data_IF_417854496142
#
_entry.id   IF_417854496142
#
_cell.length_a   1.000
_cell.length_b   1.000
_cell.length_c   1.000
_cell.angle_alpha   90.00
_cell.angle_beta   90.00
_cell.angle_gamma   90.00
#
_symmetry.space_group_name_H-M   'P 1'
#
loop_
_entity.id
_entity.type
_entity.pdbx_description
1 polymer ?
#
# COMPACT_ATOMS: atom_id res chain seq x y z
N UNK A 1 -33.76 21.43 12.43
CA UNK A 1 -33.61 20.24 11.58
C UNK A 1 -32.16 20.03 11.32
N UNK A 2 -31.18 18.89 11.98
CA UNK A 2 -29.93 19.03 11.49
C UNK A 2 -30.00 17.71 10.58
N UNK A 3 -29.44 18.53 9.41
CA UNK A 3 -28.59 17.70 8.53
C UNK A 3 -28.26 15.83 9.19
N UNK A 4 -29.53 15.13 8.63
CA UNK A 4 -28.62 14.13 8.92
C UNK A 4 -27.68 13.41 7.64
N UNK A 5 -26.14 13.82 7.57
CA UNK A 5 -25.04 13.41 6.58
C UNK A 5 -25.35 11.61 6.52
N UNK A 6 -25.50 11.87 5.41
CA UNK A 6 -26.04 10.00 4.88
C UNK A 6 -24.70 9.30 5.37
N UNK A 7 -24.74 8.40 6.28
CA UNK A 7 -23.50 7.55 6.42
C UNK A 7 -23.51 6.79 4.89
N UNK A 8 -22.04 6.90 4.77
CA UNK A 8 -21.48 5.62 3.55
C UNK A 8 -21.56 4.53 4.27
N UNK A 9 -22.20 3.27 3.78
CA UNK A 9 -22.43 1.98 4.38
C UNK A 9 -21.20 1.30 4.47
N UNK A 10 -21.30 0.01 4.94
CA UNK A 10 -20.09 -0.37 4.92
C UNK A 10 -19.31 -1.06 3.77
N UNK A 11 -20.43 -1.57 2.61
CA UNK A 11 -20.41 -1.92 1.44
C UNK A 11 -19.55 -1.54 0.49
N UNK A 12 -20.21 0.33 0.42
CA UNK A 12 -19.56 1.56 -0.10
C UNK A 12 -18.04 1.66 0.40
N UNK A 13 -17.76 1.95 1.07
CA UNK A 13 -16.56 2.00 2.10
C UNK A 13 -15.50 0.92 1.65
N UNK A 14 -15.91 -0.26 1.48
CA UNK A 14 -15.56 -1.40 1.33
C UNK A 14 -14.75 -1.16 -0.30
N UNK A 15 -15.79 -1.37 -1.02
CA UNK A 15 -15.50 -0.72 -2.40
C UNK A 15 -14.82 0.33 -2.86
N UNK A 16 -14.67 1.58 -2.03
CA UNK A 16 -13.77 3.25 -1.84
C UNK A 16 -12.22 2.34 -1.30
N UNK A 17 -12.19 1.32 -0.47
CA UNK A 17 -10.54 0.90 -0.73
C UNK A 17 -10.17 -0.21 -1.25
N UNK A 18 -10.97 -0.98 -2.17
CA UNK A 18 -10.90 -1.47 -3.09
C UNK A 18 -10.66 -0.90 -4.38
N UNK A 19 -10.69 0.18 -4.67
CA UNK A 19 -10.31 0.66 -5.90
C UNK A 19 -9.00 1.70 -5.38
N UNK A 20 -8.72 2.13 -3.88
CA UNK A 20 -7.72 2.74 -3.27
C UNK A 20 -6.69 1.79 -3.87
N UNK A 21 -6.68 0.34 -3.65
CA UNK A 21 -5.55 -0.71 -3.42
C UNK A 21 -5.45 -1.07 -4.96
N UNK A 22 -6.21 -0.82 -5.94
CA UNK A 22 -6.32 -1.20 -7.57
C UNK A 22 -5.14 -0.15 -8.05
N UNK A 23 -5.48 1.75 -7.45
CA UNK A 23 -4.75 2.79 -7.82
C UNK A 23 -3.17 2.59 -7.24
N UNK A 24 -3.28 2.07 -6.09
CA UNK A 24 -2.02 1.81 -5.33
C UNK A 24 -1.09 0.55 -6.18
N UNK A 25 -2.02 -0.62 -7.17
CA UNK A 25 -1.12 -1.08 -7.32
C UNK A 25 -0.70 -0.64 -8.77
N UNK A 26 -1.38 0.51 -9.64
CA UNK A 26 -0.96 1.08 -10.84
C UNK A 26 0.04 1.79 -10.62
N UNK A 27 0.28 3.01 -9.73
CA UNK A 27 1.41 3.10 -9.25
C UNK A 27 2.56 2.59 -8.95
N UNK A 28 2.64 1.46 -7.85
CA UNK A 28 3.70 0.97 -7.64
C UNK A 28 4.26 0.39 -9.22
N UNK A 29 3.23 -0.79 -10.28
CA UNK A 29 3.77 -0.64 -11.22
C UNK A 29 4.58 -0.55 -12.10
N UNK A 30 4.21 1.27 -12.13
CA UNK A 30 4.41 2.35 -13.01
C UNK A 30 5.93 2.50 -12.17
N UNK A 31 6.18 2.59 -11.27
CA UNK A 31 7.27 2.55 -10.16
C UNK A 31 8.41 1.74 -10.46
N UNK A 32 8.31 0.41 -10.81
CA UNK A 32 8.65 -0.45 -10.94
C UNK A 32 9.18 -0.88 -12.62
N UNK A 33 8.18 -0.44 -13.40
CA UNK A 33 8.41 0.07 -14.92
C UNK A 33 9.56 1.36 -15.02
N UNK A 34 9.59 1.95 -14.21
CA UNK A 34 10.76 3.17 -14.58
C UNK A 34 12.12 2.57 -13.67
N UNK A 35 12.30 1.22 -13.13
CA UNK A 35 12.96 1.10 -12.60
C UNK A 35 14.21 0.27 -13.69
N UNK A 36 13.43 0.02 -14.54
CA UNK A 36 14.08 -0.44 -15.84
C UNK A 36 15.00 0.12 -16.61
N UNK A 37 14.66 1.69 -16.32
CA UNK A 37 15.60 2.70 -16.83
C UNK A 37 17.08 2.59 -16.41
N UNK A 38 17.75 3.26 -17.40
CA UNK A 38 19.24 3.20 -17.60
C UNK A 38 19.46 4.85 -16.95
N UNK A 39 18.59 5.82 -16.63
CA UNK A 39 18.51 7.03 -16.30
C UNK A 39 18.24 6.91 -14.14
N UNK A 40 19.60 7.82 -13.89
CA UNK A 40 19.78 7.84 -12.29
C UNK A 40 18.00 8.35 -12.39
N UNK A 41 17.60 9.37 -12.79
CA UNK A 41 16.44 10.82 -12.50
C UNK A 41 15.06 9.86 -12.25
N UNK A 42 14.83 8.48 -13.60
CA UNK A 42 13.57 7.86 -13.68
C UNK A 42 13.72 6.47 -12.18
N UNK A 43 15.16 6.43 -12.09
CA UNK A 43 15.34 5.14 -10.95
C UNK A 43 14.95 5.75 -9.20
N UNK A 44 15.18 7.28 -9.51
CA UNK A 44 14.92 7.60 -7.89
C UNK A 44 13.21 8.30 -7.85
N UNK A 45 12.93 8.56 -9.49
CA UNK A 45 11.25 8.46 -9.82
C UNK A 45 10.79 7.10 -9.42
N UNK A 46 10.89 5.99 -9.70
CA UNK A 46 10.39 4.75 -9.47
C UNK A 46 10.59 4.23 -8.18
N UNK A 47 11.58 4.69 -7.52
CA UNK A 47 11.43 4.29 -6.16
C UNK A 47 10.46 4.83 -5.46
N UNK A 48 10.23 6.47 -5.69
CA UNK A 48 9.13 7.00 -4.90
C UNK A 48 7.75 6.79 -5.38
N UNK A 49 7.39 6.29 -6.68
CA UNK A 49 6.52 5.69 -6.95
C UNK A 49 6.27 3.95 -6.67
N UNK A 50 7.15 3.73 -6.62
CA UNK A 50 6.52 2.15 -5.76
C UNK A 50 5.98 2.27 -3.83
N UNK A 51 7.02 3.41 -3.39
CA UNK A 51 6.65 3.59 -2.63
C UNK A 51 5.42 4.20 -1.89
N UNK A 52 4.96 5.26 -2.93
CA UNK A 52 3.47 5.63 -2.66
C UNK A 52 2.48 4.59 -3.20
N UNK A 53 2.74 3.93 -4.29
CA UNK A 53 1.96 2.85 -4.87
C UNK A 53 1.61 2.00 -3.46
N UNK A 54 2.86 1.33 -3.09
CA UNK A 54 3.12 0.41 -2.42
C UNK A 54 2.08 0.79 -0.49
N UNK A 55 2.32 2.15 -0.33
CA UNK A 55 1.44 2.12 1.21
C UNK A 55 -0.36 2.99 0.76
N UNK A 56 -0.89 3.43 -0.30
CA UNK A 56 -1.93 3.20 -0.73
C UNK A 56 -2.56 1.89 -0.57
N UNK A 57 -1.81 0.31 -0.74
CA UNK A 57 -2.27 -0.91 -0.71
C UNK A 57 -2.28 -0.50 0.81
N UNK A 58 -1.18 -0.49 1.60
CA UNK A 58 -1.62 -0.98 2.82
C UNK A 58 -2.43 -0.39 3.26
N UNK A 59 -2.81 0.82 3.07
CA UNK A 59 -4.11 1.59 4.13
C UNK A 59 -5.08 0.93 3.55
N UNK A 60 -5.75 0.54 2.12
CA UNK A 60 -6.83 0.19 1.81
C UNK A 60 -7.11 -1.41 2.60
N UNK A 61 -6.15 -2.01 2.43
CA UNK A 61 -6.20 -3.36 3.08
C UNK A 61 -6.20 -3.28 4.47
N UNK A 62 -5.63 -2.55 5.31
CA UNK A 62 -6.16 -2.51 6.64
C UNK A 62 -7.39 -1.46 7.10
N UNK A 63 -7.86 -0.86 6.20
CA UNK A 63 -8.95 -0.20 6.22
C UNK A 63 -10.38 -1.70 6.25
N UNK A 64 -9.83 -2.31 5.02
CA UNK A 64 -10.79 -3.81 4.12
C UNK A 64 -10.84 -4.58 5.37
N UNK A 65 -9.62 -5.24 6.70
CA UNK A 65 -9.51 -5.65 7.72
C UNK A 65 -10.39 -5.17 8.70
N UNK A 66 -10.41 -3.89 9.13
CA UNK A 66 -11.21 -3.37 9.86
C UNK A 66 -12.68 -3.38 9.87
N UNK A 67 -12.66 -2.83 8.29
CA UNK A 67 -14.44 -2.90 7.93
C UNK A 67 -15.04 -4.25 8.14
N UNK A 68 -14.08 -5.38 7.80
CA UNK A 68 -14.56 -6.91 7.58
C UNK A 68 -14.91 -7.47 8.93
N UNK A 69 -14.01 -6.94 10.05
CA UNK A 69 -13.99 -7.18 11.33
C UNK A 69 -15.01 -6.60 11.74
N UNK A 70 -15.23 -5.23 11.38
CA UNK A 70 -16.60 -5.17 11.98
C UNK A 70 -18.06 -5.30 11.68
N UNK A 71 -18.65 -5.96 10.33
CA UNK A 71 -19.50 -7.07 9.48
C UNK A 71 -18.91 -8.31 9.98
N UNK A 72 -18.04 -8.91 10.56
CA UNK A 72 -18.27 -10.44 11.14
C UNK A 72 -18.26 -10.42 12.77
N UNK A 73 -18.30 -9.00 13.58
CA UNK A 73 -19.01 -8.80 14.92
C UNK A 73 -20.32 -8.98 14.97
N UNK A 74 -21.10 -8.22 13.52
CA UNK A 74 -22.50 -8.11 13.64
C UNK A 74 -23.16 -9.69 12.96
N UNK A 75 -22.38 -10.03 12.28
CA UNK A 75 -22.59 -11.70 11.80
C UNK A 75 -21.87 -12.89 12.55
N UNK A 76 -23.33 -13.44 13.52
CA UNK A 76 -22.44 -14.50 14.69
C UNK A 76 -21.83 -14.72 14.14
N UNK A 77 -20.87 -15.58 12.63
CA UNK A 77 -20.39 -16.90 12.21
C UNK A 77 -18.38 -16.12 12.86
N UNK A 78 -18.09 -16.09 13.64
CA UNK A 78 -16.32 -15.82 13.78
C UNK A 78 -16.04 -16.67 13.11
N UNK A 79 -15.57 -16.66 11.60
CA UNK A 79 -14.36 -16.96 10.82
C UNK A 79 -13.14 -16.16 10.65
N UNK A 80 -12.41 -16.01 11.66
CA UNK A 80 -11.49 -14.36 11.84
C UNK A 80 -10.42 -14.59 10.00
N UNK A 81 -10.73 -13.03 9.68
CA UNK A 81 -9.64 -12.64 8.61
C UNK A 81 -8.03 -12.88 8.92
N UNK A 82 -7.88 -13.47 9.35
CA UNK A 82 -6.17 -13.87 10.09
C UNK A 82 -5.37 -13.69 8.89
N UNK A 83 -5.66 -14.27 7.81
CA UNK A 83 -5.05 -14.55 6.81
C UNK A 83 -4.28 -13.41 6.05
N UNK A 84 -6.01 -12.56 5.73
CA UNK A 84 -5.89 -11.18 5.19
C UNK A 84 -5.13 -10.29 5.98
N UNK A 85 -4.58 -10.04 7.44
CA UNK A 85 -3.99 -9.42 8.27
C UNK A 85 -3.19 -9.63 8.12
N UNK A 86 -2.37 -11.29 8.12
CA UNK A 86 -0.90 -11.52 7.72
C UNK A 86 -0.58 -10.59 6.38
N UNK A 87 -1.30 -11.02 5.00
CA UNK A 87 -0.86 -10.70 4.14
C UNK A 87 -0.58 -8.96 3.89
N UNK A 88 -1.74 -8.53 4.92
CA UNK A 88 -1.32 -7.12 4.72
C UNK A 88 0.15 -6.39 5.76
N UNK A 89 0.34 -7.21 6.62
CA UNK A 89 1.49 -6.97 7.66
C UNK A 89 2.96 -7.92 6.70
N UNK A 90 2.81 -8.81 6.01
CA UNK A 90 3.43 -9.35 5.11
C UNK A 90 3.72 -8.21 4.05
N UNK A 91 2.86 -7.81 3.21
CA UNK A 91 3.31 -6.49 2.33
C UNK A 91 4.32 -5.25 3.09
N UNK A 92 3.89 -4.64 3.85
CA UNK A 92 4.15 -3.78 4.73
C UNK A 92 5.93 -3.60 5.22
N UNK A 93 5.37 -5.19 5.49
CA UNK A 93 7.68 -5.46 5.43
C UNK A 93 7.81 -5.84 4.49
N UNK A 94 7.71 -5.71 3.19
CA UNK A 94 8.07 -6.29 1.73
C UNK A 94 7.88 -4.43 1.60
N UNK A 95 7.35 -3.57 2.09
CA UNK A 95 7.50 -1.93 1.78
C UNK A 95 8.80 -1.44 2.19
N UNK A 96 8.86 -1.71 3.60
CA UNK A 96 9.64 -1.11 4.70
C UNK A 96 11.25 -1.83 4.11
N UNK A 97 11.60 -3.12 3.29
CA UNK A 97 12.50 -3.83 3.09
C UNK A 97 12.71 -2.85 1.86
N UNK A 98 12.11 -2.65 1.12
CA UNK A 98 12.39 -1.78 -0.10
C UNK A 98 12.39 -0.16 -0.21
N UNK A 99 12.24 0.23 1.01
CA UNK A 99 12.95 1.62 1.32
C UNK A 99 14.59 1.38 1.75
N UNK A 100 14.55 0.08 3.13
CA UNK A 100 16.26 0.29 3.55
C UNK A 100 16.96 -0.17 1.97
N UNK A 101 16.14 -0.97 1.61
CA UNK A 101 17.22 -1.26 0.20
C UNK A 101 17.39 0.01 -0.78
N UNK A 102 16.25 0.56 -0.90
CA UNK A 102 16.94 2.08 -1.90
C UNK A 102 17.83 2.71 -0.80
N UNK A 103 17.85 3.08 0.11
CA UNK A 103 18.71 3.87 0.75
C UNK A 103 20.31 3.32 0.84
N UNK A 104 20.45 2.17 1.32
CA UNK A 104 21.40 1.43 1.13
C UNK A 104 22.44 1.83 -0.92
N UNK A 105 21.89 1.14 -1.46
CA UNK A 105 22.10 1.24 -2.70
C UNK A 105 22.61 2.94 -3.32
N UNK A 106 21.72 4.10 -2.67
CA UNK A 106 22.11 5.50 -2.47
C UNK A 106 23.29 5.91 -1.86
N UNK A 107 23.39 4.79 -0.61
CA UNK A 107 24.69 4.91 -0.06
C UNK A 107 26.13 4.76 -0.63
N UNK A 108 25.72 3.46 -1.38
CA UNK A 108 26.92 2.63 -2.13
C UNK A 108 27.14 3.53 -2.97
N UNK A 109 26.27 4.34 -4.25
CA UNK A 109 26.35 5.04 -4.88
C UNK A 109 27.09 6.43 -4.98
N UNK A 110 27.10 6.60 -3.39
CA UNK A 110 27.86 8.17 -3.22
C UNK A 110 28.80 7.72 -2.62
N UNK A 111 29.54 6.52 -1.86
CA UNK A 111 31.01 6.32 -1.60
C UNK A 111 31.80 5.99 -2.80
N UNK A 112 31.39 5.28 -4.03
CA UNK A 112 32.05 4.85 -5.75
C UNK A 112 32.31 6.50 -6.02
N UNK A 113 31.32 7.50 -6.21
CA UNK A 113 31.55 9.09 -7.00
C UNK A 113 32.79 9.50 -6.01
N UNK A 114 33.36 9.26 -4.72
CA UNK A 114 34.32 10.07 -4.30
C UNK A 114 35.91 9.58 -4.30
N UNK A 115 35.88 8.11 -4.75
CA UNK A 115 37.01 7.57 -5.26
C UNK A 115 37.40 7.59 -6.24
#
# INVERSE_FOLDING_TARGET
MILLAKQISIDEQLAAFAWLQALGTNVAAVGQTKNLSKNKRQQEEAEKLSIIGNAMQSIANAAQAELTAELQRTAANKESNDLMVVGNLLQSLGNALQVIAGVNDRANRSKNRQS
#
